data_IF_047917870988
#
_entry.id   IF_047917870988
#
_cell.length_a   1.000
_cell.length_b   1.000
_cell.length_c   1.000
_cell.angle_alpha   90.00
_cell.angle_beta   90.00
_cell.angle_gamma   90.00
#
_symmetry.space_group_name_H-M   'P 1'
#
loop_
_entity.id
_entity.type
_entity.pdbx_description
1 polymer ?
#
# COMPACT_ATOMS: atom_id res chain seq x y z
N UNK A 1 -23.80 20.69 -20.48
CA UNK A 1 -22.46 20.83 -20.28
C UNK A 1 -22.37 21.10 -18.75
N UNK A 2 -23.45 20.59 -18.23
CA UNK A 2 -23.43 20.50 -16.56
C UNK A 2 -22.99 19.35 -15.79
N UNK A 3 -23.63 18.41 -16.79
CA UNK A 3 -23.41 16.50 -16.69
C UNK A 3 -21.89 16.85 -17.14
N UNK A 4 -21.14 17.21 -18.08
CA UNK A 4 -20.39 17.10 -18.73
C UNK A 4 -19.10 16.91 -17.24
N UNK A 5 -19.13 18.39 -16.84
CA UNK A 5 -18.65 19.23 -15.73
C UNK A 5 -18.50 18.32 -14.42
N UNK A 6 -19.51 17.70 -14.19
CA UNK A 6 -20.01 16.84 -13.16
C UNK A 6 -19.38 15.81 -13.22
N UNK A 7 -19.12 14.97 -14.38
CA UNK A 7 -18.08 13.72 -14.64
C UNK A 7 -16.86 13.95 -14.51
N UNK A 8 -16.31 14.65 -15.15
CA UNK A 8 -14.61 14.95 -15.22
C UNK A 8 -14.41 15.64 -13.24
N UNK A 9 -15.31 16.39 -12.50
CA UNK A 9 -14.89 16.58 -11.45
C UNK A 9 -15.24 15.02 -10.72
N UNK A 10 -15.69 14.26 -10.83
CA UNK A 10 -15.78 12.70 -10.16
C UNK A 10 -14.52 12.22 -10.40
N UNK A 11 -14.72 12.25 -12.26
CA UNK A 11 -13.09 11.28 -12.55
C UNK A 11 -11.78 11.89 -11.56
N UNK A 12 -12.27 13.17 -11.69
CA UNK A 12 -10.59 13.68 -10.99
C UNK A 12 -10.50 13.04 -9.40
N UNK A 13 -11.26 12.92 -8.85
CA UNK A 13 -11.36 13.18 -7.10
C UNK A 13 -11.39 11.11 -7.41
N UNK A 14 -11.65 10.60 -8.25
CA UNK A 14 -11.25 9.03 -7.99
C UNK A 14 -10.04 8.98 -8.04
N UNK A 15 -9.38 9.41 -9.52
CA UNK A 15 -7.88 9.68 -9.51
C UNK A 15 -7.26 10.07 -8.05
N UNK A 16 -7.88 11.21 -7.47
CA UNK A 16 -6.84 11.19 -6.52
C UNK A 16 -6.77 10.51 -5.39
N UNK A 17 -8.27 9.92 -5.28
CA UNK A 17 -7.96 8.57 -4.70
C UNK A 17 -7.51 7.82 -4.23
N UNK A 18 -7.20 7.23 -5.95
CA UNK A 18 -6.49 5.99 -6.02
C UNK A 18 -4.52 6.51 -5.91
N UNK A 19 -4.58 8.04 -5.99
CA UNK A 19 -3.40 8.40 -5.80
C UNK A 19 -2.67 8.43 -4.57
N UNK A 20 -3.87 8.52 -3.65
CA UNK A 20 -4.00 8.33 -1.88
C UNK A 20 -3.54 7.04 -1.60
N UNK A 21 -4.44 5.85 -2.14
CA UNK A 21 -4.29 4.79 -2.12
C UNK A 21 -3.32 3.58 -2.09
N UNK A 22 -2.66 4.18 -3.68
CA UNK A 22 -1.26 3.57 -3.82
C UNK A 22 -0.06 4.28 -2.91
N UNK A 23 -0.35 5.53 -2.91
CA UNK A 23 1.10 6.15 -2.20
C UNK A 23 0.62 5.92 -0.28
N UNK A 24 -0.61 5.82 0.25
CA UNK A 24 -1.07 5.02 1.89
C UNK A 24 -0.17 3.43 1.62
N UNK A 25 -0.62 2.31 0.66
CA UNK A 25 -0.43 0.97 0.83
C UNK A 25 1.45 1.49 0.43
N UNK A 26 1.97 1.85 -0.43
CA UNK A 26 3.58 2.02 -0.91
C UNK A 26 4.20 1.87 0.78
N UNK A 27 4.13 3.03 1.21
CA UNK A 27 4.12 3.37 2.62
C UNK A 27 4.04 2.29 3.59
N UNK A 28 2.78 1.36 3.86
CA UNK A 28 2.45 0.86 4.83
C UNK A 28 3.37 -0.59 4.29
N UNK A 29 3.42 -1.42 3.24
CA UNK A 29 4.43 -1.95 2.57
C UNK A 29 6.06 -1.69 2.72
N UNK A 30 6.28 -0.81 2.64
CA UNK A 30 7.74 -0.24 2.85
C UNK A 30 7.97 -0.64 4.25
N UNK A 31 6.89 0.10 5.38
CA UNK A 31 7.20 0.14 6.80
C UNK A 31 7.44 -1.57 7.39
N UNK A 32 6.36 -2.54 6.58
CA UNK A 32 6.58 -3.78 7.43
C UNK A 32 7.56 -4.39 6.59
N UNK A 33 8.30 -4.24 5.25
CA UNK A 33 9.48 -4.17 5.14
C UNK A 33 10.66 -4.09 5.96
N UNK A 34 10.79 -2.94 6.25
CA UNK A 34 11.92 -2.55 6.69
C UNK A 34 11.50 -3.38 7.97
N UNK A 35 10.68 -2.84 8.69
CA UNK A 35 10.75 -3.65 10.19
C UNK A 35 10.90 -5.35 10.17
N UNK A 36 10.48 -6.35 8.98
CA UNK A 36 10.75 -7.83 8.82
C UNK A 36 11.98 -8.04 8.70
N UNK A 37 12.58 -7.03 7.39
CA UNK A 37 14.08 -7.94 6.76
C UNK A 37 15.26 -7.61 7.81
N UNK A 38 15.11 -6.60 8.98
CA UNK A 38 15.50 -6.83 10.16
C UNK A 38 17.29 -6.87 9.41
N UNK A 39 17.85 -6.03 9.99
CA UNK A 39 19.05 -5.94 11.14
C UNK A 39 19.42 -4.23 10.67
N UNK A 40 19.78 -3.75 12.13
CA UNK A 40 20.45 -2.22 11.84
C UNK A 40 21.30 -2.44 13.12
N UNK A 41 22.44 -2.74 13.10
CA UNK A 41 24.06 -2.62 14.11
C UNK A 41 23.63 -4.34 15.07
N UNK A 42 23.45 -5.48 13.89
CA UNK A 42 23.53 -6.59 14.74
C UNK A 42 22.03 -7.13 15.51
N UNK A 43 21.54 -6.38 15.61
CA UNK A 43 20.42 -6.39 16.35
C UNK A 43 18.56 -6.39 15.43
N UNK A 44 17.68 -7.08 15.63
CA UNK A 44 16.29 -7.13 14.89
C UNK A 44 16.19 -5.85 14.92
N UNK A 45 15.37 -5.36 13.88
CA UNK A 45 14.16 -3.97 14.59
C UNK A 45 13.09 -4.59 15.18
N UNK A 46 12.76 -3.75 15.91
CA UNK A 46 11.58 -3.68 16.87
C UNK A 46 9.96 -3.51 15.66
N UNK A 47 9.65 -5.12 15.90
CA UNK A 47 7.95 -5.08 15.13
C UNK A 47 7.07 -5.34 16.21
N UNK A 48 6.29 -4.30 15.94
CA UNK A 48 4.81 -3.90 16.36
C UNK A 48 3.81 -4.83 15.89
N UNK A 49 3.00 -5.08 16.88
CA UNK A 49 1.60 -5.51 16.22
C UNK A 49 0.47 -4.14 14.95
N UNK A 50 1.00 -2.97 15.42
CA UNK A 50 0.48 -1.59 14.89
C UNK A 50 0.73 -2.07 13.21
N UNK A 51 2.37 -2.78 12.93
CA UNK A 51 2.40 -2.91 11.72
C UNK A 51 1.18 -3.44 10.47
N UNK A 52 0.63 -5.15 11.58
CA UNK A 52 -0.10 -5.97 10.79
C UNK A 52 -1.55 -5.30 10.82
N UNK A 53 -1.88 -4.64 12.18
CA UNK A 53 -3.28 -4.10 12.24
C UNK A 53 -3.56 -3.21 11.17
N UNK A 54 -2.41 -1.94 11.07
CA UNK A 54 -2.69 -1.07 9.83
C UNK A 54 -2.70 -1.57 8.77
N UNK A 55 -2.56 -2.57 8.27
CA UNK A 55 -2.34 -2.92 7.03
C UNK A 55 -4.01 -3.60 6.70
N UNK A 56 -4.41 -3.83 8.01
CA UNK A 56 -5.75 -4.91 7.64
C UNK A 56 -6.84 -3.42 7.16
N UNK A 57 -6.64 -2.36 8.44
CA UNK A 57 -7.64 -1.55 8.71
C UNK A 57 -7.88 -0.77 7.33
N UNK A 58 -6.27 -0.72 6.75
CA UNK A 58 -6.37 -0.12 5.03
C UNK A 58 -7.07 -1.09 4.10
N UNK A 59 -6.88 -2.24 4.21
CA UNK A 59 -7.52 -3.57 3.15
C UNK A 59 -9.11 -3.10 3.46
N UNK A 60 -9.84 -3.14 4.83
CA UNK A 60 -10.94 -2.56 4.89
C UNK A 60 -11.64 -1.09 4.59
N UNK A 61 -10.72 -0.51 4.52
CA UNK A 61 -11.07 0.86 3.79
C UNK A 61 -11.10 0.91 2.45
N UNK A 62 -10.15 0.36 1.64
CA UNK A 62 -9.79 -0.28 0.41
C UNK A 62 -11.30 -0.77 0.37
N UNK A 63 -11.91 -1.63 0.14
CA UNK A 63 -12.33 -2.19 0.12
C UNK A 63 -13.94 -1.43 0.34
N UNK A 64 -14.31 -0.53 1.16
CA UNK A 64 -15.53 0.16 1.62
C UNK A 64 -15.91 1.38 0.38
N UNK A 65 -14.70 1.90 0.09
CA UNK A 65 -14.47 3.11 -1.17
C UNK A 65 -15.01 2.58 -2.75
N UNK A 66 -14.58 1.28 -2.87
CA UNK A 66 -14.71 0.36 -3.86
C UNK A 66 -14.14 1.50 -5.37
N UNK A 67 -12.44 1.06 -4.90
CA UNK A 67 -11.43 1.64 -5.73
C UNK A 67 -11.31 0.91 -6.84
N UNK A 68 -12.50 0.14 -7.67
CA UNK A 68 -12.20 -1.14 -8.86
C UNK A 68 -11.62 -0.01 -9.92
N UNK A 69 -11.54 0.86 -10.21
CA UNK A 69 -10.92 1.69 -10.98
C UNK A 69 -9.58 1.06 -11.73
N UNK A 70 -8.70 0.69 -11.18
CA UNK A 70 -7.36 0.34 -11.13
C UNK A 70 -7.00 -1.09 -11.03
N UNK A 71 -7.06 -1.75 -12.01
CA UNK A 71 -7.19 -3.41 -11.93
C UNK A 71 -5.04 -3.77 -11.18
N UNK A 72 -4.46 -3.29 -11.54
CA UNK A 72 -3.08 -3.51 -11.00
C UNK A 72 -2.73 -2.38 -9.69
N UNK A 73 -3.58 -1.93 -9.23
CA UNK A 73 -3.70 -1.74 -7.78
C UNK A 73 -4.76 -2.89 -6.83
N UNK A 74 -5.72 -3.26 -7.41
CA UNK A 74 -6.20 -4.37 -6.85
C UNK A 74 -5.86 -5.42 -6.76
N UNK A 75 -4.44 -5.96 -7.94
CA UNK A 75 -3.82 -7.11 -7.95
C UNK A 75 -2.73 -6.84 -6.89
N UNK A 76 -2.18 -5.81 -6.41
CA UNK A 76 -1.11 -5.95 -5.89
C UNK A 76 -1.64 -5.54 -4.33
N UNK A 77 -2.78 -4.76 -3.96
CA UNK A 77 -3.78 -5.11 -2.70
C UNK A 77 -3.77 -6.54 -2.65
N UNK A 78 -4.90 -7.44 -3.18
CA UNK A 78 -5.06 -8.87 -3.20
C UNK A 78 -3.38 -9.67 -2.44
N UNK A 79 -2.39 -9.49 -3.23
CA UNK A 79 -0.89 -10.22 -3.29
C UNK A 79 -0.82 -9.68 -1.56
N UNK A 80 -0.86 -8.53 -1.39
CA UNK A 80 -0.51 -7.79 -0.04
C UNK A 80 -1.28 -8.62 0.87
N UNK A 81 -2.54 -8.29 1.24
CA UNK A 81 -3.24 -9.24 1.71
C UNK A 81 -3.10 -10.77 1.99
N UNK A 82 -2.85 -11.39 0.62
CA UNK A 82 -2.77 -12.92 0.90
C UNK A 82 -1.36 -13.40 1.27
N UNK A 83 -0.44 -12.50 1.45
CA UNK A 83 0.99 -12.71 2.53
C UNK A 83 0.88 -12.29 3.84
N UNK A 84 -0.16 -11.67 4.78
CA UNK A 84 -0.48 -11.17 6.01
C UNK A 84 -1.37 -11.95 6.35
N UNK A 85 -2.48 -12.33 5.69
CA UNK A 85 -3.62 -12.97 6.06
C UNK A 85 -3.15 -14.72 6.75
N UNK A 86 -4.33 -14.52 8.12
CA UNK A 86 -3.76 -15.66 8.59
C UNK A 86 -2.75 -15.60 9.95
N UNK A 87 -1.56 -14.87 9.45
CA UNK A 87 -0.31 -14.24 9.97
C UNK A 87 -1.02 -13.82 11.59
N UNK A 88 -0.25 -14.37 12.86
CA UNK A 88 -0.56 -13.67 14.19
C UNK A 88 0.49 -12.87 14.19
N UNK A 89 0.96 -11.73 14.45
CA UNK A 89 2.26 -10.68 15.07
C UNK A 89 3.03 -11.54 15.91
N UNK A 90 2.37 -12.36 16.79
CA UNK A 90 3.47 -12.90 17.58
C UNK A 90 3.70 -14.04 16.83
N UNK A 91 3.71 -14.76 15.85
CA UNK A 91 4.19 -15.84 15.48
C UNK A 91 5.68 -15.29 14.22
N UNK A 92 5.58 -13.95 13.66
CA UNK A 92 6.43 -13.03 13.10
C UNK A 92 7.47 -12.78 14.14
N UNK A 93 7.76 -12.71 15.60
CA UNK A 93 8.49 -12.36 16.49
C UNK A 93 9.11 -13.42 16.49
N UNK A 94 8.54 -14.65 17.17
CA UNK A 94 9.30 -16.42 17.47
C UNK A 94 9.43 -17.05 16.76
N UNK A 95 9.34 -17.04 15.16
CA UNK A 95 9.91 -17.30 13.99
C UNK A 95 10.35 -16.61 13.01
N UNK A 96 11.78 -16.48 13.44
CA UNK A 96 12.57 -15.72 12.24
C UNK A 96 12.94 -16.06 10.66
N UNK A 97 12.53 -17.92 10.47
CA UNK A 97 12.18 -17.94 8.80
C UNK A 97 10.91 -18.06 8.79
N UNK A 98 9.72 -17.38 9.44
CA UNK A 98 8.89 -16.81 8.23
C UNK A 98 9.02 -15.23 7.95
N UNK A 99 9.17 -14.69 9.55
CA UNK A 99 9.27 -13.39 9.43
C UNK A 99 10.32 -12.84 8.04
N UNK A 100 11.58 -13.71 7.62
CA UNK A 100 12.34 -13.85 6.16
C UNK A 100 11.50 -14.33 4.85
N UNK A 101 10.53 -14.98 5.34
CA UNK A 101 10.01 -15.15 3.76
C UNK A 101 8.76 -14.41 4.01
N UNK A 102 8.21 -13.81 4.42
CA UNK A 102 7.15 -12.60 4.91
C UNK A 102 7.93 -10.91 4.21
N UNK A 103 8.77 -10.85 4.22
CA UNK A 103 9.24 -9.57 3.96
C UNK A 103 10.48 -10.03 2.69
N UNK A 104 10.51 -11.11 2.04
CA UNK A 104 11.17 -11.62 1.27
C UNK A 104 9.67 -11.32 -0.26
N UNK A 105 8.42 -11.62 0.21
CA UNK A 105 7.26 -11.92 -0.35
C UNK A 105 6.94 -10.12 -0.11
N UNK A 106 6.71 -9.60 0.49
CA UNK A 106 6.13 -8.41 0.91
C UNK A 106 7.48 -7.50 0.09
N UNK A 107 8.44 -7.39 -0.10
CA UNK A 107 9.87 -7.37 -1.10
C UNK A 107 9.47 -6.94 -2.48
N UNK A 108 9.17 -7.95 -3.17
CA UNK A 108 8.56 -8.00 -4.33
C UNK A 108 7.29 -7.07 -4.67
N UNK A 109 6.75 -7.22 -3.86
CA UNK A 109 4.92 -6.12 -3.78
C UNK A 109 5.73 -4.73 -3.62
N UNK A 110 6.65 -4.08 -2.72
CA UNK A 110 6.99 -2.92 -2.44
C UNK A 110 7.77 -2.46 -4.13
N UNK A 111 8.51 -3.41 -5.04
CA UNK A 111 8.78 -2.71 -5.98
C UNK A 111 8.37 -3.09 -7.13
N UNK A 112 6.99 -3.59 -6.93
CA UNK A 112 5.88 -3.57 -8.02
C UNK A 112 5.40 -2.21 -8.07
N UNK A 113 4.55 -2.02 -6.02
CA UNK A 113 4.32 -0.58 -6.12
C UNK A 113 5.23 0.46 -6.41
N UNK A 114 6.52 0.38 -6.40
CA UNK A 114 7.39 1.40 -6.37
C UNK A 114 7.84 1.86 -8.24
N UNK A 115 7.34 1.13 -8.98
CA UNK A 115 7.32 1.04 -10.48
C UNK A 115 5.85 1.74 -10.81
N UNK A 116 4.74 1.18 -10.32
CA UNK A 116 3.51 2.13 -10.35
C UNK A 116 3.40 3.63 -10.01
N UNK A 117 4.26 4.24 -9.25
CA UNK A 117 4.55 5.64 -8.51
C UNK A 117 5.36 6.39 -9.61
N UNK A 118 6.66 5.83 -10.28
CA UNK A 118 7.41 5.80 -10.81
C UNK A 118 6.91 6.28 -12.55
N UNK A 119 5.98 5.66 -12.95
CA UNK A 119 5.25 5.43 -14.49
C UNK A 119 4.14 6.32 -13.84
N UNK A 120 3.44 6.76 -12.97
CA UNK A 120 2.58 7.91 -13.02
C UNK A 120 2.95 9.58 -13.37
N UNK A 121 2.34 10.08 -14.00
CA UNK A 121 2.61 11.66 -14.59
C UNK A 121 2.00 12.32 -13.15
N UNK A 122 3.43 12.26 -12.79
CA UNK A 122 3.32 13.83 -11.46
C UNK A 122 2.41 15.00 -11.80
N UNK A 123 1.54 14.96 -11.05
CA UNK A 123 0.27 16.22 -10.66
C UNK A 123 0.85 17.55 -11.53
N UNK A 124 0.01 17.74 -12.73
CA UNK A 124 0.16 18.83 -13.51
C UNK A 124 -0.42 20.29 -12.24
N UNK A 125 0.49 21.04 -11.76
CA UNK A 125 0.02 22.15 -10.85
C UNK A 125 -0.61 23.09 -11.75
N UNK A 126 -2.23 23.16 -11.57
CA UNK A 126 -3.06 24.08 -11.88
C UNK A 126 -3.39 25.42 -11.25
N UNK A 127 -1.96 26.14 -11.65
CA UNK A 127 -2.21 27.53 -11.04
C UNK A 127 -3.49 28.54 -11.89
N UNK A 128 -4.42 28.54 -10.50
CA UNK A 128 -5.67 29.81 -11.25
C UNK A 128 -5.07 30.83 -10.83
N UNK A 129 -4.67 31.77 -12.42
CA UNK A 129 -4.80 32.55 -12.45
C UNK A 129 -5.58 33.87 -11.52
N UNK A 130 -5.46 35.11 -11.15
CA UNK A 130 -6.23 35.79 -10.31
C UNK A 130 -6.69 36.79 -10.96
#
# INVERSE_FOLDING_TARGET
QECQRVQSRFEEAVRLAEDAFLGELSQLVSHLTDRLSGQADGRPKVFRDSAIGNLHEFFERFRSLNVRSNEQLDVLVAQCQGIVQGIQPQELRKRGELRQQVASELSGVQAALDGLLVDRPRRQIIRTPK
#
